data_IF_466304853025
#
_entry.id   IF_466304853025
#
_cell.length_a   1.000
_cell.length_b   1.000
_cell.length_c   1.000
_cell.angle_alpha   90.00
_cell.angle_beta   90.00
_cell.angle_gamma   90.00
#
_symmetry.space_group_name_H-M   'P 1'
#
loop_
_entity.id
_entity.type
_entity.pdbx_description
1 polymer ?
#
# COMPACT_ATOMS: atom_id res chain seq x y z
N UNK A 1 -6.76 4.20 30.44
CA UNK A 1 -6.24 3.45 29.86
C UNK A 1 -5.20 3.17 28.91
N UNK A 2 -3.72 2.92 28.45
CA UNK A 2 -3.64 3.05 27.16
C UNK A 2 -3.07 1.73 26.50
N UNK A 3 -3.16 1.63 25.28
CA UNK A 3 -4.01 0.63 24.87
C UNK A 3 -2.96 0.60 23.32
N UNK A 4 -2.65 -0.26 22.85
CA UNK A 4 -1.55 -0.41 21.04
C UNK A 4 -2.49 -0.63 20.59
N UNK A 5 -2.74 -0.34 19.21
CA UNK A 5 -3.50 -0.89 18.27
C UNK A 5 -2.21 -0.97 16.81
N UNK A 6 -2.35 -2.30 16.22
CA UNK A 6 -1.50 -2.11 15.18
C UNK A 6 -2.67 -2.03 14.16
N UNK A 7 -2.60 -1.32 13.14
CA UNK A 7 -3.41 -1.46 12.07
C UNK A 7 -2.68 -1.48 10.74
N UNK A 8 -3.84 -2.17 9.46
CA UNK A 8 -3.13 -1.76 8.92
C UNK A 8 -4.07 -1.88 7.47
N UNK A 9 -4.00 -0.90 6.38
CA UNK A 9 -5.06 -0.80 5.48
C UNK A 9 -4.66 -1.44 4.07
N UNK A 10 -4.82 -2.45 3.66
CA UNK A 10 -4.87 -2.82 2.04
C UNK A 10 -5.30 -2.79 1.03
N UNK A 11 -4.75 -3.02 -0.38
CA UNK A 11 -5.48 -2.52 -1.28
C UNK A 11 -4.56 -2.50 -2.28
N UNK A 12 -5.59 -2.95 -3.52
CA UNK A 12 -4.66 -2.92 -5.06
C UNK A 12 -5.14 -2.47 -5.92
N UNK A 13 -4.34 -1.98 -6.57
CA UNK A 13 -4.61 -0.94 -7.76
C UNK A 13 -4.32 -0.89 -8.83
N UNK A 14 -4.80 -0.92 -10.27
CA UNK A 14 -4.41 -1.63 -11.22
C UNK A 14 -4.07 0.13 -12.33
N UNK A 15 -3.18 0.00 -12.30
CA UNK A 15 -2.39 1.49 -13.41
C UNK A 15 -1.51 0.88 -14.52
N UNK A 16 -1.23 2.21 -15.58
CA UNK A 16 -0.57 1.46 -16.62
C UNK A 16 0.77 2.32 -16.31
N UNK A 17 1.88 1.56 -16.23
CA UNK A 17 3.12 1.87 -15.90
C UNK A 17 4.19 1.03 -17.00
N UNK A 18 5.00 1.97 -17.20
CA UNK A 18 6.07 1.47 -18.27
C UNK A 18 6.96 -0.20 -17.93
N UNK A 19 6.94 0.38 -16.18
CA UNK A 19 8.07 -0.27 -15.24
C UNK A 19 7.24 -1.33 -14.19
N UNK A 20 7.28 -2.40 -13.22
CA UNK A 20 6.77 -2.25 -12.33
C UNK A 20 7.21 -1.04 -11.16
N UNK A 21 8.26 -1.29 -11.53
CA UNK A 21 9.03 0.26 -10.39
C UNK A 21 8.73 1.33 -10.64
N UNK A 22 8.22 1.91 -12.04
CA UNK A 22 7.41 2.99 -11.91
C UNK A 22 6.10 3.05 -11.45
N UNK A 23 5.30 1.74 -11.66
CA UNK A 23 3.78 1.41 -10.42
C UNK A 23 4.14 1.50 -9.41
N UNK A 24 5.40 1.25 -8.67
CA UNK A 24 5.55 1.41 -7.33
C UNK A 24 5.53 2.45 -6.73
N UNK A 25 6.55 3.28 -7.72
CA UNK A 25 6.84 4.88 -7.37
C UNK A 25 6.00 5.71 -7.22
N UNK A 26 4.57 5.55 -8.41
CA UNK A 26 3.65 6.01 -8.71
C UNK A 26 2.96 6.01 -7.21
N UNK A 27 2.60 4.83 -6.36
CA UNK A 27 1.97 4.64 -5.53
C UNK A 27 2.61 5.02 -4.55
N UNK A 28 3.67 4.89 -4.30
CA UNK A 28 4.62 5.50 -2.79
C UNK A 28 4.54 6.97 -3.23
N UNK A 29 4.47 7.94 -4.09
CA UNK A 29 4.58 9.33 -4.14
C UNK A 29 3.14 9.59 -3.85
N UNK A 30 1.92 8.81 -4.29
CA UNK A 30 0.59 9.09 -3.59
C UNK A 30 0.43 9.39 -2.43
N UNK A 31 0.76 8.23 -1.89
CA UNK A 31 0.76 7.76 -0.47
C UNK A 31 1.42 8.91 0.29
N UNK A 32 3.01 9.27 -0.51
CA UNK A 32 3.63 10.42 0.49
C UNK A 32 2.77 11.76 0.71
N UNK A 33 1.69 11.78 -0.55
CA UNK A 33 0.67 12.88 -0.48
C UNK A 33 0.22 13.08 0.80
N UNK A 34 -0.61 11.82 0.34
CA UNK A 34 -1.61 11.24 1.26
C UNK A 34 -1.14 11.77 2.89
N UNK A 35 -0.19 10.96 3.19
CA UNK A 35 0.28 11.75 4.62
C UNK A 35 0.58 12.87 4.56
N UNK A 36 1.40 13.44 4.11
CA UNK A 36 1.13 14.84 3.84
C UNK A 36 0.08 15.94 4.37
N UNK A 37 -0.33 15.36 3.45
CA UNK A 37 -2.19 16.17 3.47
C UNK A 37 -2.75 15.67 4.74
N UNK A 38 -2.65 14.54 5.76
CA UNK A 38 -3.26 14.14 6.64
C UNK A 38 -2.33 14.21 7.52
N UNK A 39 -1.48 14.75 8.09
CA UNK A 39 -0.70 14.31 9.34
C UNK A 39 -1.16 13.57 10.45
N UNK A 40 -2.50 13.41 10.67
CA UNK A 40 -2.97 12.83 11.99
C UNK A 40 -2.47 11.53 11.39
N UNK A 41 -1.92 10.69 10.36
CA UNK A 41 -1.68 9.46 9.79
C UNK A 41 -0.31 9.40 10.92
N UNK A 42 0.56 9.99 11.20
CA UNK A 42 1.96 9.72 11.50
C UNK A 42 1.65 10.42 12.93
N UNK A 43 1.47 11.46 13.24
CA UNK A 43 1.25 12.00 14.63
C UNK A 43 0.13 11.39 15.80
N UNK A 44 -1.02 10.68 15.08
CA UNK A 44 -1.91 10.13 15.92
C UNK A 44 -1.77 8.67 16.10
N UNK A 45 -1.70 8.50 14.83
CA UNK A 45 -2.06 6.74 14.24
C UNK A 45 -0.94 6.13 13.99
N UNK A 46 0.33 6.95 14.24
CA UNK A 46 1.36 6.26 13.86
C UNK A 46 2.40 5.83 13.12
N UNK A 47 1.60 6.10 11.75
CA UNK A 47 2.18 5.00 10.48
C UNK A 47 3.73 5.75 10.43
N UNK A 48 4.43 4.34 9.99
CA UNK A 48 5.50 4.41 10.03
C UNK A 48 6.22 4.34 8.73
N UNK A 49 5.60 3.83 7.96
CA UNK A 49 6.32 2.49 6.91
C UNK A 49 5.40 2.91 5.55
N UNK A 50 5.50 3.21 4.34
CA UNK A 50 5.09 2.94 3.20
C UNK A 50 5.54 1.76 2.74
N UNK A 51 4.39 0.89 2.29
CA UNK A 51 4.80 -0.48 1.39
C UNK A 51 4.06 -0.84 0.33
N UNK A 52 4.99 -0.73 -0.64
CA UNK A 52 4.13 -1.76 -1.93
C UNK A 52 5.28 -2.38 -2.80
N UNK A 53 4.20 -3.06 -3.50
CA UNK A 53 4.99 -4.31 -4.54
C UNK A 53 4.59 -4.75 -5.48
N UNK A 54 4.50 -4.19 -6.67
CA UNK A 54 3.66 -4.23 -8.07
C UNK A 54 4.04 -5.62 -8.36
N UNK A 55 3.20 -6.65 -9.40
CA UNK A 55 3.21 -8.38 -9.87
C UNK A 55 2.35 -7.92 -11.00
N UNK A 56 2.48 -8.47 -11.77
CA UNK A 56 1.47 -8.43 -12.99
C UNK A 56 0.56 -9.41 -12.68
N UNK A 57 -0.58 -8.98 -13.78
CA UNK A 57 -1.88 -9.74 -13.38
C UNK A 57 -1.63 -11.06 -14.40
N UNK A 58 -2.29 -12.08 -13.15
CA UNK A 58 -1.86 -13.52 -13.89
C UNK A 58 -1.06 -14.07 -13.38
N UNK A 59 0.18 -13.53 -12.48
CA UNK A 59 1.34 -13.88 -12.20
C UNK A 59 1.20 -14.68 -10.65
N UNK A 60 2.60 -15.57 -10.28
CA UNK A 60 2.23 -16.32 -9.43
C UNK A 60 1.56 -15.38 -7.86
N UNK A 61 1.84 -14.12 -7.65
CA UNK A 61 1.43 -13.43 -6.56
C UNK A 61 0.23 -13.08 -6.59
N UNK A 62 -0.42 -12.42 -8.21
CA UNK A 62 -1.63 -12.44 -8.30
C UNK A 62 -2.78 -13.71 -7.92
N UNK A 63 -1.97 -14.63 -7.92
CA UNK A 63 -2.98 -16.19 -8.07
C UNK A 63 -3.24 -16.43 -6.35
N UNK A 64 -1.44 -16.07 -5.91
CA UNK A 64 -2.03 -16.38 -4.27
C UNK A 64 -2.94 -15.19 -3.84
N UNK A 65 -3.09 -14.02 -4.17
CA UNK A 65 -3.91 -13.35 -3.85
C UNK A 65 -5.51 -13.95 -3.61
N UNK A 66 -6.02 -14.37 -5.02
CA UNK A 66 -7.48 -15.00 -5.48
C UNK A 66 -7.35 -16.07 -4.60
N UNK A 67 -6.04 -16.86 -4.50
CA UNK A 67 -6.46 -18.10 -3.16
C UNK A 67 -7.29 -17.55 -2.18
N UNK A 68 -6.47 -16.60 -1.28
CA UNK A 68 -6.90 -16.53 0.07
C UNK A 68 -8.12 -15.94 0.12
N UNK A 69 -8.76 -15.55 -1.05
CA UNK A 69 -10.00 -14.87 -0.87
C UNK A 69 -11.09 -16.07 -1.20
N UNK A 70 -10.65 -17.32 -0.96
CA UNK A 70 -11.37 -18.79 -0.85
C UNK A 70 -11.53 -18.68 0.47
#
# INVERSE_FOLDING_TARGET
>A
MQVKIHWIIDGVAEMEADTMEAAEAKVEEMLKKVLADHPDLINILGARAIQGKAYLPGSAEDTDAKAEDN
#
